data_IF_469167246323
#
_entry.id   IF_469167246323
#
_cell.length_a   1.000
_cell.length_b   1.000
_cell.length_c   1.000
_cell.angle_alpha   90.00
_cell.angle_beta   90.00
_cell.angle_gamma   90.00
#
_symmetry.space_group_name_H-M   'P 1'
#
loop_
_entity.id
_entity.type
_entity.pdbx_description
1 polymer ?
#
# COMPACT_ATOMS: atom_id res chain seq x y z
N UNK A 1 7.68 7.77 19.61
CA UNK A 1 5.61 8.47 19.41
C UNK A 1 4.95 7.52 19.74
N UNK A 2 3.59 7.85 20.52
CA UNK A 2 2.61 6.79 21.00
C UNK A 2 2.12 6.35 19.86
N UNK A 3 0.89 5.09 19.80
CA UNK A 3 0.59 4.75 18.23
C UNK A 3 -0.85 5.64 18.66
N UNK A 4 -1.24 6.16 16.91
CA UNK A 4 -2.20 7.01 16.71
C UNK A 4 -3.27 6.05 16.93
N UNK A 5 -4.31 6.46 17.55
CA UNK A 5 -5.63 5.96 18.46
C UNK A 5 -6.36 5.93 17.48
N UNK A 6 -6.66 5.42 16.11
CA UNK A 6 -7.64 5.73 15.16
C UNK A 6 -9.14 5.73 16.05
N UNK A 7 -9.96 6.76 15.99
CA UNK A 7 -11.60 7.25 16.13
C UNK A 7 -11.71 5.58 16.48
N UNK A 8 -12.75 4.83 17.78
CA UNK A 8 -13.57 3.76 18.02
C UNK A 8 -14.16 3.33 17.09
N UNK A 9 -15.04 4.47 16.62
CA UNK A 9 -15.94 4.69 15.04
C UNK A 9 -15.14 3.93 14.25
N UNK A 10 -13.91 4.69 13.58
CA UNK A 10 -13.53 4.06 12.73
C UNK A 10 -12.74 2.69 12.59
N UNK A 11 -12.01 1.75 13.56
CA UNK A 11 -12.05 0.73 14.37
C UNK A 11 -12.85 -0.42 14.11
N UNK A 12 -14.54 0.46 14.57
CA UNK A 12 -15.08 -0.88 14.47
C UNK A 12 -15.86 -0.43 13.31
N UNK A 13 -15.73 0.27 12.16
CA UNK A 13 -16.10 0.45 10.40
C UNK A 13 -15.28 -0.54 10.17
N UNK A 14 -13.88 -0.36 10.62
CA UNK A 14 -12.62 -1.32 9.98
C UNK A 14 -13.62 -3.28 9.88
N UNK A 15 -13.10 -3.29 11.02
CA UNK A 15 -13.21 -4.64 12.08
C UNK A 15 -15.01 -5.00 11.36
N UNK A 16 -16.10 -4.50 10.95
CA UNK A 16 -17.41 -5.02 10.43
C UNK A 16 -16.74 -4.90 8.35
N UNK A 17 -15.99 -4.65 8.63
CA UNK A 17 -15.77 -4.31 7.38
C UNK A 17 -15.04 -5.47 7.11
N UNK A 18 -13.94 -5.71 7.46
CA UNK A 18 -12.93 -7.09 7.60
C UNK A 18 -14.40 -8.42 7.39
N UNK A 19 -14.67 -8.04 8.73
CA UNK A 19 -15.85 -9.41 8.97
C UNK A 19 -16.16 -9.85 7.56
N UNK A 20 -16.93 -8.73 6.81
CA UNK A 20 -17.73 -8.97 5.47
C UNK A 20 -17.12 -9.45 4.14
N UNK A 21 -15.91 -9.23 4.42
CA UNK A 21 -15.08 -9.47 3.33
C UNK A 21 -14.88 -11.18 3.33
N UNK A 22 -15.13 -11.63 4.50
CA UNK A 22 -15.25 -13.34 5.09
C UNK A 22 -16.74 -13.69 4.26
N UNK A 23 -17.70 -13.08 4.18
CA UNK A 23 -18.78 -13.22 3.84
C UNK A 23 -18.61 -14.24 2.06
N UNK A 24 -19.10 -15.35 2.14
CA UNK A 24 -18.39 -16.60 1.09
C UNK A 24 -18.85 -15.40 -0.64
N UNK A 25 -20.19 -14.81 -0.51
CA UNK A 25 -20.12 -14.29 -1.68
C UNK A 25 -19.39 -12.99 -2.13
N UNK A 26 -18.72 -12.49 -0.70
CA UNK A 26 -17.97 -10.92 -0.79
C UNK A 26 -16.17 -11.92 -1.73
N UNK A 27 -16.06 -12.59 -0.67
CA UNK A 27 -14.88 -13.51 -0.92
C UNK A 27 -14.98 -14.06 -2.28
N UNK A 28 -15.65 -14.93 -3.22
CA UNK A 28 -15.69 -15.45 -4.41
C UNK A 28 -15.20 -14.44 -5.00
N UNK A 29 -15.84 -13.22 -5.22
CA UNK A 29 -15.66 -11.75 -5.90
C UNK A 29 -14.39 -11.37 -5.90
N UNK A 30 -13.85 -11.33 -4.79
CA UNK A 30 -12.82 -10.78 -3.99
C UNK A 30 -11.32 -11.83 -4.36
N UNK A 31 -11.74 -12.55 -4.76
CA UNK A 31 -10.86 -13.79 -5.27
C UNK A 31 -10.61 -14.20 -6.55
N UNK A 32 -11.54 -13.51 -7.39
CA UNK A 32 -11.96 -13.41 -8.72
C UNK A 32 -11.18 -12.03 -9.67
N UNK A 33 -10.40 -11.97 -9.56
CA UNK A 33 -9.12 -11.08 -10.20
C UNK A 33 -9.62 -9.55 -10.15
N UNK A 34 -9.12 -9.13 -8.46
CA UNK A 34 -9.86 -7.92 -8.38
C UNK A 34 -9.75 -6.80 -8.89
N UNK A 35 -8.45 -7.01 -9.54
CA UNK A 35 -8.24 -5.50 -10.82
C UNK A 35 -9.17 -5.45 -11.41
N UNK A 36 -9.98 -6.13 -11.87
CA UNK A 36 -11.17 -5.67 -13.10
C UNK A 36 -12.91 -5.81 -12.76
N UNK A 37 -12.85 -6.32 -11.36
CA UNK A 37 -14.18 -6.47 -10.60
C UNK A 37 -15.05 -5.71 -9.60
N UNK A 38 -14.48 -4.46 -9.69
CA UNK A 38 -15.00 -4.02 -8.30
C UNK A 38 -16.13 -3.32 -8.20
N UNK A 39 -16.78 -3.43 -9.46
CA UNK A 39 -18.32 -3.25 -9.50
C UNK A 39 -18.85 -4.71 -8.56
N UNK A 40 -18.62 -5.80 -9.28
CA UNK A 40 -19.23 -6.87 -8.78
C UNK A 40 -18.84 -7.17 -7.11
N UNK A 41 -17.66 -6.76 -7.02
CA UNK A 41 -17.02 -7.13 -5.49
C UNK A 41 -18.17 -6.13 -4.26
N UNK A 42 -18.16 -4.49 -5.17
CA UNK A 42 -19.06 -3.72 -4.60
C UNK A 42 -20.15 -4.08 -4.43
N UNK A 43 -21.15 -4.65 -5.37
CA UNK A 43 -22.64 -4.98 -5.66
C UNK A 43 -22.74 -6.02 -4.84
N UNK A 44 -21.67 -7.43 -4.49
CA UNK A 44 -21.70 -8.23 -3.67
C UNK A 44 -22.20 -8.21 -2.34
N UNK A 45 -21.28 -6.64 -2.08
CA UNK A 45 -21.01 -6.77 -0.34
C UNK A 45 -22.41 -5.52 -0.47
N UNK A 46 -22.89 -4.89 -1.23
CA UNK A 46 -24.09 -3.71 -1.12
C UNK A 46 -25.42 -4.90 -0.79
N UNK A 47 -25.23 -5.66 -1.38
CA UNK A 47 -26.62 -6.76 -1.00
C UNK A 47 -26.20 -7.36 0.28
N UNK A 48 -25.28 -7.65 0.78
CA UNK A 48 -25.28 -8.12 1.82
C UNK A 48 -25.46 -7.02 3.51
N UNK A 49 -24.64 -6.33 2.96
CA UNK A 49 -25.12 -5.11 3.84
C UNK A 49 -26.62 -4.31 4.24
N UNK A 50 -27.32 -4.20 2.72
CA UNK A 50 -28.92 -4.17 2.41
C UNK A 50 -29.47 -5.36 3.43
N UNK A 51 -29.43 -6.47 3.75
CA UNK A 51 -29.80 -7.36 4.14
C UNK A 51 -29.43 -6.81 6.02
N UNK A 52 -28.44 -5.99 6.56
CA UNK A 52 -28.65 -6.11 7.57
C UNK A 52 -30.03 -5.18 8.34
N UNK A 53 -29.83 -5.21 9.80
CA UNK A 53 -30.85 -4.54 10.33
C UNK A 53 -29.81 -3.54 10.91
N UNK A 54 -29.30 -2.58 10.35
CA UNK A 54 -28.89 -1.37 10.93
C UNK A 54 -29.03 -0.08 10.24
N UNK A 55 -29.02 0.95 10.94
CA UNK A 55 -29.27 2.48 10.34
C UNK A 55 -28.76 2.78 9.03
N UNK A 56 -29.32 3.13 8.11
CA UNK A 56 -28.93 3.28 6.73
C UNK A 56 -27.92 4.58 6.74
N UNK A 57 -27.34 5.02 7.54
CA UNK A 57 -26.15 6.54 7.56
C UNK A 57 -25.11 5.10 8.01
N UNK A 58 -25.56 4.28 8.79
CA UNK A 58 -24.26 3.59 9.25
C UNK A 58 -24.02 2.65 7.78
N UNK A 59 -25.09 1.78 7.41
CA UNK A 59 -24.60 0.72 5.28
C UNK A 59 -24.26 2.07 4.90
N UNK A 60 -23.98 3.16 4.76
CA UNK A 60 -23.05 4.25 3.83
C UNK A 60 -21.87 4.65 4.18
N UNK A 61 -21.53 4.74 5.34
CA UNK A 61 -20.40 4.63 6.03
C UNK A 61 -19.50 3.00 5.91
N UNK A 62 -20.03 2.06 6.16
CA UNK A 62 -19.83 0.86 5.64
C UNK A 62 -19.38 0.58 4.71
N UNK A 63 -20.15 1.13 3.07
CA UNK A 63 -19.89 0.97 2.08
C UNK A 63 -18.81 1.07 1.21
N UNK A 64 -18.63 2.67 2.05
CA UNK A 64 -17.33 3.37 2.25
C UNK A 64 -15.98 3.20 2.44
N UNK A 65 -16.18 2.54 3.78
CA UNK A 65 -14.80 2.36 4.60
C UNK A 65 -14.40 0.60 4.07
N UNK A 66 -15.55 -0.02 3.16
CA UNK A 66 -15.06 -1.44 2.12
C UNK A 66 -14.33 -0.64 0.49
N UNK A 67 -14.87 0.37 0.41
CA UNK A 67 -13.74 0.95 -1.04
C UNK A 67 -12.39 1.17 -0.72
N UNK A 68 -12.41 1.68 0.56
CA UNK A 68 -10.95 1.77 0.93
C UNK A 68 -9.93 -0.18 1.35
N UNK A 69 -11.06 -0.88 1.84
CA UNK A 69 -10.30 -1.61 1.95
C UNK A 69 -9.75 -2.54 0.28
N UNK A 70 -10.59 -2.77 -0.47
CA UNK A 70 -10.57 -3.20 -1.77
C UNK A 70 -9.39 -2.81 -2.26
N UNK A 71 -8.98 -0.87 -2.48
CA UNK A 71 -8.41 -0.52 -3.08
C UNK A 71 -7.12 -1.23 -2.28
N UNK A 72 -6.58 -1.01 -0.93
CA UNK A 72 -5.67 -1.99 -0.02
C UNK A 72 -5.38 -3.10 -0.75
N UNK A 73 -5.99 -3.75 -0.52
CA UNK A 73 -6.28 -5.22 -1.26
C UNK A 73 -5.78 -5.68 -2.89
N UNK A 74 -6.12 -4.82 -3.99
CA UNK A 74 -5.71 -4.61 -4.76
C UNK A 74 -4.75 -4.16 -4.91
N UNK A 75 -4.24 -3.04 -4.57
CA UNK A 75 -2.79 -2.62 -4.25
C UNK A 75 -1.48 -3.51 -3.79
N UNK A 76 -2.24 -4.42 -2.90
CA UNK A 76 -1.60 -5.67 -2.38
C UNK A 76 -1.24 -6.30 -3.40
N UNK A 77 -2.47 -7.18 -4.41
CA UNK A 77 -2.23 -8.27 -5.56
C UNK A 77 -1.53 -7.31 -6.22
N UNK A 78 -1.84 -6.32 -6.67
CA UNK A 78 -0.46 -5.45 -7.51
C UNK A 78 0.93 -5.47 -7.24
N UNK A 79 1.04 -5.20 -6.06
CA UNK A 79 2.43 -5.54 -5.70
C UNK A 79 3.08 -6.60 -6.22
N UNK A 80 2.21 -7.96 -6.13
CA UNK A 80 2.64 -9.40 -6.18
C UNK A 80 1.67 -9.50 -7.37
N UNK A 81 2.25 -9.06 -8.64
CA UNK A 81 1.78 -9.74 -9.73
C UNK A 81 2.00 -10.63 -10.45
N UNK A 82 3.33 -11.41 -10.19
CA UNK A 82 3.49 -12.34 -10.65
C UNK A 82 2.96 -13.69 -10.49
N UNK A 83 2.10 -13.85 -9.12
CA UNK A 83 0.93 -14.78 -8.80
C UNK A 83 -0.27 -14.62 -8.85
N UNK A 84 -0.50 -13.77 -10.78
CA UNK A 84 -1.85 -13.50 -11.08
C UNK A 84 -2.75 -14.89 -11.63
N UNK A 85 -2.26 -15.92 -11.24
CA UNK A 85 -2.66 -17.51 -11.92
C UNK A 85 -2.96 -18.68 -10.95
N UNK A 86 -2.28 -18.40 -9.82
CA UNK A 86 -1.47 -19.88 -8.99
C UNK A 86 -1.82 -19.85 -7.24
N UNK A 87 -2.51 -18.30 -7.03
CA UNK A 87 -3.26 -18.40 -5.68
C UNK A 87 -4.53 -17.54 -5.57
N UNK A 88 -5.23 -18.34 -4.67
CA UNK A 88 -6.42 -16.86 -3.75
C UNK A 88 -5.46 -16.65 -2.84
N UNK A 89 -5.32 -15.26 -3.39
CA UNK A 89 -4.68 -14.10 -2.64
C UNK A 89 -5.45 -14.21 -1.09
N UNK A 90 -6.64 -14.06 -1.27
CA UNK A 90 -7.87 -13.65 -0.13
C UNK A 90 -7.57 -14.12 1.38
N UNK A 91 -7.47 -15.79 1.51
CA UNK A 91 -7.37 -16.46 2.97
C UNK A 91 -6.35 -16.08 3.52
N UNK A 92 -5.08 -16.05 2.36
CA UNK A 92 -3.77 -15.49 3.13
C UNK A 92 -3.16 -14.43 3.51
N UNK A 93 -4.26 -13.12 3.17
CA UNK A 93 -4.04 -11.68 3.50
C UNK A 93 -4.33 -11.67 4.70
N UNK A 94 -3.34 -11.06 5.67
CA UNK A 94 -3.14 -10.33 7.15
C UNK A 94 -3.86 -9.08 6.85
N UNK A 95 -4.56 -8.79 8.08
CA UNK A 95 -5.38 -7.27 8.01
C UNK A 95 -4.63 -6.90 9.39
N UNK A 96 -4.14 -5.65 9.13
CA UNK A 96 -4.01 -4.82 10.94
C UNK A 96 -5.53 -4.33 11.35
N UNK A 97 -5.63 -4.03 12.69
CA UNK A 97 -6.77 -3.33 13.37
C UNK A 97 -7.31 -1.90 12.07
N UNK A 98 -5.83 -1.10 11.50
CA UNK A 98 -5.76 0.23 10.97
C UNK A 98 -6.82 -0.02 9.56
N UNK A 99 -7.23 -1.20 9.30
CA UNK A 99 -7.88 -1.74 7.65
C UNK A 99 -6.57 -1.62 6.54
N UNK A 100 -5.42 -2.00 6.98
CA UNK A 100 -4.27 -1.97 5.98
C UNK A 100 -3.59 -3.66 6.17
N UNK A 101 -3.50 -3.77 4.81
CA UNK A 101 -2.50 -5.22 4.89
C UNK A 101 -1.18 -5.04 5.65
N UNK A 102 -1.04 -6.21 6.96
CA UNK A 102 0.29 -6.22 7.19
C UNK A 102 0.76 -7.29 6.01
N UNK A 103 1.53 -6.72 5.32
CA UNK A 103 2.39 -7.14 4.11
C UNK A 103 3.36 -8.01 4.28
N UNK A 104 3.73 -7.98 5.86
CA UNK A 104 5.16 -8.86 6.25
C UNK A 104 4.50 -10.30 6.47
N UNK A 105 3.27 -10.26 7.56
CA UNK A 105 2.69 -11.00 7.89
C UNK A 105 2.00 -12.06 6.57
N UNK A 106 1.49 -10.99 5.65
CA UNK A 106 0.82 -11.69 4.68
C UNK A 106 1.35 -12.87 3.62
N UNK A 107 2.86 -12.03 3.68
CA UNK A 107 3.76 -12.64 2.65
C UNK A 107 4.10 -14.02 3.35
N UNK A 108 4.91 -14.01 5.11
CA UNK A 108 4.85 -15.01 5.36
C UNK A 108 3.52 -15.69 5.51
N UNK A 109 2.54 -15.41 5.49
CA UNK A 109 1.46 -16.56 5.31
C UNK A 109 1.50 -17.32 4.42
N UNK A 110 1.63 -16.40 3.24
CA UNK A 110 1.68 -16.99 1.84
C UNK A 110 2.82 -18.12 1.59
N UNK A 111 4.10 -17.89 2.00
CA UNK A 111 5.06 -18.82 1.83
C UNK A 111 4.98 -19.70 2.86
N UNK A 112 4.36 -19.56 4.16
CA UNK A 112 4.44 -21.33 4.40
C UNK A 112 2.87 -21.92 4.20
N UNK A 113 2.39 -21.57 3.65
CA UNK A 113 1.11 -22.29 2.69
C UNK A 113 1.53 -23.52 2.26
N UNK A 114 0.71 -24.83 2.93
CA UNK A 114 0.88 -26.14 2.25
C UNK A 114 0.38 -26.20 1.36
N UNK A 115 -0.65 -25.51 1.00
CA UNK A 115 -1.20 -25.71 -0.34
C UNK A 115 -0.61 -24.84 -1.37
N UNK A 116 0.39 -24.46 -1.22
CA UNK A 116 1.10 -23.75 -2.50
C UNK A 116 1.79 -24.76 -2.85
N UNK A 117 2.69 -24.51 -4.26
CA UNK A 117 3.43 -25.87 -4.34
C UNK A 117 4.74 -25.60 -3.90
N UNK A 118 5.80 -26.11 -3.36
CA UNK A 118 6.95 -25.71 -2.59
C UNK A 118 7.81 -24.96 -3.31
N UNK A 119 8.53 -24.92 -4.56
CA UNK A 119 8.87 -24.70 -5.62
C UNK A 119 8.64 -22.86 -5.85
N UNK A 120 6.87 -22.50 -5.40
CA UNK A 120 6.80 -21.03 -5.60
C UNK A 120 6.87 -20.55 -4.45
N UNK A 121 6.50 -21.65 -3.23
CA UNK A 121 6.70 -20.84 -1.70
C UNK A 121 8.51 -20.23 -1.50
N UNK A 122 9.20 -21.26 -1.77
CA UNK A 122 10.56 -21.26 -2.20
C UNK A 122 11.07 -20.13 -2.98
N UNK A 123 10.54 -19.67 -4.18
CA UNK A 123 10.35 -18.75 -4.84
C UNK A 123 10.61 -17.23 -4.61
N UNK A 124 8.81 -17.39 -3.19
CA UNK A 124 8.61 -16.22 -2.96
C UNK A 124 9.55 -15.65 -1.81
N UNK A 125 9.96 -16.71 -0.98
CA UNK A 125 11.19 -16.93 0.29
C UNK A 125 12.08 -15.64 -0.27
N UNK A 126 12.79 -16.43 -1.40
CA UNK A 126 13.95 -15.76 -1.97
C UNK A 126 13.81 -14.70 -2.26
N UNK A 127 12.71 -13.95 -3.09
CA UNK A 127 12.49 -12.74 -3.98
C UNK A 127 11.99 -12.02 -3.10
N UNK A 128 11.57 -11.99 -1.66
CA UNK A 128 11.43 -10.96 -0.72
C UNK A 128 12.42 -11.50 0.75
N UNK A 129 13.11 -12.26 0.70
CA UNK A 129 14.19 -12.24 1.43
C UNK A 129 13.68 -12.44 2.68
N UNK A 130 12.85 -14.02 2.75
CA UNK A 130 12.47 -14.17 4.55
C UNK A 130 13.61 -15.61 4.78
N UNK A 131 14.74 -15.24 5.27
CA UNK A 131 16.07 -15.96 5.57
C UNK A 131 15.66 -17.77 5.95
N UNK A 132 14.55 -17.03 7.56
CA UNK A 132 13.82 -18.54 7.82
C UNK A 132 13.32 -19.57 7.32
N UNK A 133 11.68 -18.81 6.27
CA UNK A 133 11.47 -19.65 5.60
C UNK A 133 12.21 -19.85 4.40
N UNK A 134 13.35 -19.21 3.83
CA UNK A 134 14.47 -20.01 2.65
C UNK A 134 14.63 -21.00 3.35
N UNK A 135 15.64 -21.15 4.39
CA UNK A 135 16.21 -22.67 5.22
C UNK A 135 15.19 -23.16 5.28
N UNK A 136 14.02 -23.33 5.94
CA UNK A 136 13.01 -24.20 5.79
C UNK A 136 12.55 -24.66 4.60
N UNK A 137 12.46 -23.89 3.59
CA UNK A 137 11.88 -24.83 2.58
C UNK A 137 13.09 -25.24 1.71
N UNK A 138 14.07 -25.04 1.80
CA UNK A 138 15.26 -25.49 0.97
C UNK A 138 15.83 -27.04 1.99
N UNK A 139 15.57 -26.99 3.10
CA UNK A 139 15.63 -28.47 3.51
C UNK A 139 14.25 -29.57 3.31
N UNK A 140 13.29 -28.97 3.13
CA UNK A 140 11.98 -29.75 2.61
C UNK A 140 12.17 -29.94 1.23
N UNK A 141 12.93 -29.45 0.37
CA UNK A 141 13.21 -29.84 -1.14
C UNK A 141 13.36 -30.82 -1.42
N UNK A 142 13.49 -32.06 -2.16
CA UNK A 142 14.07 -33.05 -2.52
C UNK A 142 15.42 -32.83 -3.36
N UNK A 143 16.66 -33.46 -2.87
CA UNK A 143 17.56 -33.21 -4.03
C UNK A 143 17.95 -32.81 -5.39
N UNK A 144 16.75 -33.78 -6.02
CA UNK A 144 16.59 -33.97 -7.57
C UNK A 144 15.95 -32.69 -7.87
N UNK A 145 15.33 -32.47 -6.91
CA UNK A 145 14.27 -31.20 -7.20
C UNK A 145 15.57 -29.70 -7.08
N UNK A 146 16.31 -29.93 -6.27
CA UNK A 146 17.28 -28.47 -5.74
C UNK A 146 17.49 -28.16 -6.98
N UNK A 147 17.93 -29.35 -8.24
CA UNK A 147 19.09 -29.00 -9.29
C UNK A 147 17.61 -28.00 -10.57
N UNK A 148 16.69 -28.61 -10.76
CA UNK A 148 16.14 -27.98 -11.16
C UNK A 148 15.60 -26.01 -10.94
N UNK A 149 15.98 -26.31 -10.13
CA UNK A 149 15.44 -25.10 -9.20
C UNK A 149 16.60 -23.56 -9.70
N UNK A 150 17.93 -24.38 -9.87
CA UNK A 150 19.32 -23.75 -10.00
C UNK A 150 19.19 -23.05 -11.82
N UNK A 151 18.30 -23.83 -12.37
CA UNK A 151 17.94 -23.39 -13.65
C UNK A 151 17.21 -22.68 -13.93
N UNK A 152 16.14 -22.58 -13.43
CA UNK A 152 14.95 -21.78 -13.35
C UNK A 152 14.68 -20.49 -13.14
N UNK A 153 16.12 -19.09 -12.65
CA UNK A 153 15.87 -18.22 -12.18
C UNK A 153 17.31 -17.55 -11.56
N UNK A 154 17.28 -16.11 -12.67
CA UNK A 154 18.49 -15.48 -12.07
C UNK A 154 18.63 -14.54 -11.51
N UNK A 155 17.78 -14.48 -10.71
CA UNK A 155 17.47 -13.56 -9.51
C UNK A 155 17.97 -14.30 -7.78
N UNK A 156 17.39 -15.99 -8.57
CA UNK A 156 17.13 -16.93 -7.38
C UNK A 156 18.82 -17.69 -7.04
N UNK A 157 19.69 -17.78 -8.08
CA UNK A 157 21.04 -18.15 -8.52
C UNK A 157 22.26 -17.98 -6.74
N UNK A 158 21.70 -16.66 -6.60
CA UNK A 158 22.50 -15.99 -5.32
C UNK A 158 22.07 -16.64 -4.10
N UNK A 159 20.58 -16.44 -3.60
CA UNK A 159 20.37 -17.32 -2.39
C UNK A 159 20.66 -18.79 -2.63
N UNK A 160 20.42 -19.53 -3.78
CA UNK A 160 20.89 -20.70 -4.07
C UNK A 160 22.29 -21.24 -3.81
N UNK A 161 23.07 -20.45 -4.77
CA UNK A 161 24.26 -20.51 -4.30
C UNK A 161 25.10 -20.25 -3.40
N UNK A 162 24.12 -19.46 -1.96
CA UNK A 162 24.79 -19.57 -1.09
C UNK A 162 24.35 -20.71 0.22
N UNK A 163 23.32 -21.20 -0.45
CA UNK A 163 22.39 -22.68 0.90
C UNK A 163 23.31 -23.53 -0.15
N UNK A 164 23.64 -23.54 -1.49
CA UNK A 164 24.73 -24.58 -1.73
C UNK A 164 26.41 -24.64 -0.86
N UNK A 165 26.82 -23.76 -0.72
CA UNK A 165 28.33 -23.55 0.04
C UNK A 165 27.79 -24.32 1.60
N UNK A 166 26.41 -24.57 1.66
CA UNK A 166 26.53 -25.23 2.87
C UNK A 166 26.87 -24.32 4.52
N UNK A 167 27.74 -22.94 4.72
CA UNK A 167 27.47 -22.19 5.45
C UNK A 167 26.45 -22.01 6.31
N UNK A 168 25.74 -22.60 6.76
CA UNK A 168 23.93 -22.54 7.11
C UNK A 168 23.81 -21.07 8.35
N UNK A 169 25.07 -21.20 9.11
CA UNK A 169 24.69 -20.68 10.15
C UNK A 169 24.77 -19.29 10.68
N UNK A 170 25.54 -18.19 10.11
CA UNK A 170 25.69 -16.52 9.92
C UNK A 170 25.87 -15.89 8.84
N UNK A 171 24.87 -16.32 7.72
CA UNK A 171 24.61 -15.07 6.86
C UNK A 171 23.39 -14.03 7.30
N UNK A 172 24.08 -13.08 6.77
CA UNK A 172 24.89 -12.23 5.92
C UNK A 172 25.97 -12.17 7.60
N UNK A 173 27.18 -12.56 6.77
CA UNK A 173 28.39 -12.25 8.36
C UNK A 173 28.87 -10.74 8.59
N UNK A 174 28.76 -10.21 7.53
CA UNK A 174 28.73 -8.73 7.29
C UNK A 174 28.21 -8.04 6.28
N UNK A 175 28.12 -7.02 5.75
CA UNK A 175 27.36 -6.00 4.96
C UNK A 175 28.44 -6.65 3.60
N UNK A 176 29.80 -6.90 3.65
CA UNK A 176 31.12 -6.61 2.82
C UNK A 176 30.59 -8.29 1.95
N UNK A 177 29.73 -9.27 2.66
CA UNK A 177 29.65 -10.44 1.72
C UNK A 177 29.22 -10.13 0.81
N UNK A 178 29.88 -10.56 -0.33
CA UNK A 178 29.53 -10.69 -1.63
C UNK A 178 28.32 -10.60 -2.25
N UNK A 179 27.47 -11.98 -1.92
CA UNK A 179 26.00 -12.56 -1.56
C UNK A 179 25.12 -11.71 -1.38
N UNK A 180 25.73 -11.10 -0.16
CA UNK A 180 24.66 -10.04 0.31
C UNK A 180 24.41 -9.20 -0.35
N UNK A 181 25.81 -8.12 -0.97
CA UNK A 181 25.85 -6.90 -1.61
C UNK A 181 24.73 -7.28 -2.93
N UNK A 182 25.31 -8.69 -3.47
CA UNK A 182 24.33 -8.40 -4.85
C UNK A 182 22.92 -8.46 -4.98
N UNK A 183 22.12 -9.46 -3.35
CA UNK A 183 20.98 -9.60 -2.63
C UNK A 183 20.76 -8.35 -2.82
N UNK A 184 21.23 -7.42 -2.41
CA UNK A 184 21.06 -6.12 -1.68
C UNK A 184 20.63 -5.17 -3.10
N UNK A 185 21.70 -5.52 -3.98
CA UNK A 185 21.54 -4.73 -5.34
C UNK A 185 20.32 -5.38 -5.98
N UNK A 186 19.88 -6.62 -6.37
CA UNK A 186 18.31 -6.90 -6.76
C UNK A 186 17.48 -6.63 -5.97
N UNK A 187 17.51 -6.40 -4.78
CA UNK A 187 16.18 -5.81 -4.04
C UNK A 187 16.15 -4.09 -3.97
N UNK A 188 16.89 -3.52 -4.02
CA UNK A 188 16.53 -2.20 -4.35
C UNK A 188 15.42 -1.84 -5.06
N UNK A 189 14.64 -3.04 -6.06
CA UNK A 189 13.40 -2.72 -6.71
C UNK A 189 12.21 -2.76 -5.86
N UNK A 190 12.49 -3.69 -4.66
CA UNK A 190 11.60 -4.79 -4.02
C UNK A 190 11.84 -4.12 -2.62
N UNK A 191 11.03 -3.10 -1.86
CA UNK A 191 10.50 -2.66 -0.88
C UNK A 191 10.70 -3.68 0.46
N UNK A 192 9.49 -4.43 0.20
CA UNK A 192 9.47 -5.96 1.11
C UNK A 192 10.68 -6.67 0.94
N UNK A 193 11.48 -7.05 0.03
CA UNK A 193 12.70 -7.78 0.36
C UNK A 193 13.83 -6.70 0.97
N UNK A 194 14.28 -5.63 0.75
CA UNK A 194 14.51 -5.00 1.15
C UNK A 194 14.58 -4.70 2.60
N UNK A 195 13.20 -4.71 2.57
CA UNK A 195 13.06 -4.38 4.53
C UNK A 195 13.30 -5.70 5.10
N UNK A 196 12.92 -7.15 4.99
CA UNK A 196 13.24 -7.98 5.58
C UNK A 196 15.21 -8.23 5.78
N UNK A 197 15.90 -7.91 4.39
CA UNK A 197 17.18 -7.60 4.40
C UNK A 197 17.68 -6.76 5.34
N UNK A 198 17.69 -5.59 5.58
CA UNK A 198 17.73 -4.55 6.38
C UNK A 198 17.38 -5.19 7.67
N UNK A 199 16.65 -6.04 8.28
CA UNK A 199 16.63 -6.52 9.17
C UNK A 199 17.50 -7.84 9.85
N UNK A 200 18.13 -8.13 8.82
CA UNK A 200 19.32 -8.92 9.04
C UNK A 200 20.58 -8.03 9.33
N UNK A 201 20.86 -7.19 8.77
CA UNK A 201 21.92 -6.38 9.55
C UNK A 201 22.26 -6.22 10.98
N UNK A 202 23.41 -5.76 11.65
CA UNK A 202 23.13 -5.05 12.80
C UNK A 202 22.65 -3.52 13.02
N UNK A 203 22.18 -3.11 13.85
CA UNK A 203 21.70 -1.73 13.68
C UNK A 203 22.49 -0.58 13.73
N UNK A 204 24.14 -0.98 13.81
CA UNK A 204 25.03 -0.14 12.89
C UNK A 204 25.21 -0.04 11.57
N UNK A 205 25.29 -1.25 10.73
CA UNK A 205 24.82 -1.51 9.29
C UNK A 205 23.94 -1.33 8.63
N UNK A 206 22.85 -1.19 9.64
CA UNK A 206 21.35 -0.92 8.64
C UNK A 206 20.72 0.83 8.31
N UNK A 207 21.20 1.72 9.03
CA UNK A 207 21.51 2.64 8.94
C UNK A 207 22.22 3.41 7.37
N UNK A 208 23.47 2.87 7.40
CA UNK A 208 24.39 2.74 6.01
C UNK A 208 23.84 2.54 5.19
N UNK A 209 22.71 1.75 4.66
CA UNK A 209 22.74 0.73 3.84
C UNK A 209 21.17 1.41 3.41
N UNK A 210 20.54 1.80 4.60
CA UNK A 210 19.47 2.56 4.19
C UNK A 210 19.36 3.62 3.13
N UNK A 211 20.63 4.49 3.86
CA UNK A 211 20.38 5.76 3.06
C UNK A 211 21.13 5.41 1.80
N UNK A 212 22.12 4.25 1.43
CA UNK A 212 22.43 3.81 -0.20
C UNK A 212 20.83 3.15 -1.07
N UNK A 213 20.24 3.33 -0.04
CA UNK A 213 19.03 2.53 -0.65
C UNK A 213 18.08 3.82 -1.07
N UNK A 214 18.26 4.58 -0.20
CA UNK A 214 17.05 6.17 -0.69
C UNK A 214 18.35 6.69 -1.80
N UNK A 215 19.44 6.94 -1.52
CA UNK A 215 19.80 7.17 -2.72
C UNK A 215 19.92 7.03 -3.58
N UNK A 216 19.78 5.60 -3.97
CA UNK A 216 19.76 4.80 -4.83
C UNK A 216 18.56 4.86 -5.58
N UNK A 217 17.30 5.44 -5.03
CA UNK A 217 15.64 5.19 -4.67
C UNK A 217 15.41 6.21 -4.31
N UNK A 218 14.45 7.01 -5.06
CA UNK A 218 13.61 7.74 -4.23
C UNK A 218 12.58 7.57 -3.83
N UNK A 219 12.46 7.41 -2.39
CA UNK A 219 11.11 6.41 -1.77
C UNK A 219 10.09 5.42 -2.19
N UNK A 220 9.70 4.37 -2.49
CA UNK A 220 8.79 3.60 -2.61
C UNK A 220 7.89 3.48 -1.66
N UNK A 221 6.72 3.58 -1.49
CA UNK A 221 5.11 3.94 -0.58
C UNK A 221 5.14 2.83 0.60
N UNK A 222 6.59 1.48 0.79
CA UNK A 222 6.38 0.91 2.43
C UNK A 222 7.71 0.95 2.98
N UNK A 223 8.73 1.77 2.44
CA UNK A 223 9.73 2.03 3.18
C UNK A 223 9.83 3.17 4.39
N UNK A 224 8.58 3.66 4.49
CA UNK A 224 8.02 4.82 6.16
C UNK A 224 8.58 3.79 7.07
N UNK A 225 7.83 2.16 7.23
CA UNK A 225 8.11 1.84 8.51
C UNK A 225 9.90 1.68 8.95
N UNK A 226 10.91 1.43 7.97
CA UNK A 226 11.87 2.15 8.44
C UNK A 226 12.57 3.14 8.82
N UNK A 227 11.82 4.48 8.21
CA UNK A 227 12.03 5.73 8.94
C UNK A 227 11.53 5.79 10.42
N UNK A 228 10.74 4.90 10.74
CA UNK A 228 9.84 5.05 12.10
C UNK A 228 10.90 4.23 13.07
N UNK A 229 11.40 2.57 12.80
CA UNK A 229 12.65 2.07 13.38
C UNK A 229 13.63 2.93 12.85
N UNK A 230 14.08 3.78 13.25
CA UNK A 230 15.56 4.61 13.04
C UNK A 230 15.37 5.53 14.28
N UNK A 231 16.47 5.46 15.31
CA UNK A 231 16.31 6.69 16.00
C UNK A 231 16.39 8.54 15.83
N UNK A 232 16.26 9.01 16.59
CA UNK A 232 15.96 10.39 16.48
C UNK A 232 17.00 11.22 15.70
N UNK A 233 18.57 10.96 15.50
CA UNK A 233 19.34 11.73 14.52
C UNK A 233 19.80 10.90 13.30
N UNK A 234 18.99 9.57 13.40
CA UNK A 234 19.24 8.59 12.41
C UNK A 234 17.82 9.28 11.46
N UNK A 235 16.48 9.79 11.80
CA UNK A 235 15.69 10.41 11.65
C UNK A 235 15.87 11.55 10.57
N UNK A 236 16.29 12.18 11.67
CA UNK A 236 16.43 13.49 11.47
C UNK A 236 17.41 13.92 10.03
N UNK A 237 18.92 12.90 9.99
CA UNK A 237 19.60 12.82 8.37
C UNK A 237 19.07 12.45 7.24
N UNK A 238 18.52 11.15 7.83
CA UNK A 238 17.22 10.99 6.36
C UNK A 238 16.41 11.95 5.74
N UNK A 239 16.12 12.42 6.76
CA UNK A 239 14.42 13.51 6.62
C UNK A 239 15.08 14.80 6.04
N UNK A 240 16.52 15.44 6.87
CA UNK A 240 16.98 16.45 5.81
C UNK A 240 17.55 16.25 4.38
N UNK A 241 17.76 14.76 4.24
CA UNK A 241 18.24 14.89 2.91
C UNK A 241 17.40 13.92 1.59
N UNK A 242 15.99 14.05 2.38
CA UNK A 242 15.35 12.99 1.71
C UNK A 242 13.57 13.14 2.08
N UNK A 243 13.33 14.60 2.81
CA UNK A 243 12.33 15.47 3.40
C UNK A 243 11.09 14.89 2.37
N UNK A 244 11.14 15.40 1.04
CA UNK A 244 10.16 15.20 -0.30
C UNK A 244 9.49 13.72 0.14
N UNK A 245 10.75 12.68 -0.15
CA UNK A 245 9.97 11.40 -0.41
C UNK A 245 9.78 10.58 0.98
N UNK A 246 10.02 11.39 2.66
CA UNK A 246 9.49 10.81 3.45
C UNK A 246 8.06 11.40 3.64
N UNK A 247 7.83 12.81 2.88
CA UNK A 247 6.85 13.29 3.62
C UNK A 247 5.61 12.80 2.54
N UNK A 248 6.10 12.24 1.65
CA UNK A 248 4.88 11.77 0.23
C UNK A 248 4.47 10.42 0.59
N UNK A 249 5.83 9.70 1.30
CA UNK A 249 5.37 8.78 1.92
C UNK A 249 4.16 8.54 3.53
N UNK A 250 4.41 9.41 4.25
CA UNK A 250 3.40 10.15 4.57
C UNK A 250 2.16 10.12 4.37
N UNK A 251 1.93 11.04 3.21
CA UNK A 251 0.72 10.68 2.16
C UNK A 251 -0.32 9.18 2.73
N UNK A 252 0.06 8.58 2.87
CA UNK A 252 -0.70 7.34 3.09
C UNK A 252 -1.88 7.28 4.18
N UNK A 253 -3.05 7.30 4.01
CA UNK A 253 -4.35 7.18 4.46
C UNK A 253 -4.10 6.43 5.89
N UNK A 254 -3.78 5.74 6.73
CA UNK A 254 -3.15 5.63 8.19
C UNK A 254 -2.46 6.44 8.59
N UNK A 255 -1.47 7.03 8.26
CA UNK A 255 -0.97 7.86 8.84
C UNK A 255 -1.60 9.55 8.57
N UNK A 256 -2.02 9.64 8.18
CA UNK A 256 -2.88 10.86 8.23
C UNK A 256 -3.15 11.73 9.10
N UNK A 257 -3.02 11.40 10.75
CA UNK A 257 -2.84 12.20 11.61
C UNK A 257 -1.59 12.62 12.06
N UNK A 258 -0.72 12.03 11.15
CA UNK A 258 0.82 11.97 11.52
C UNK A 258 1.47 13.00 10.83
N UNK A 259 0.63 12.97 9.54
CA UNK A 259 1.04 13.54 8.32
C UNK A 259 0.89 14.77 8.37
N UNK A 260 -0.16 15.77 9.41
CA UNK A 260 0.01 16.95 9.51
C UNK A 260 1.31 17.47 10.68
N UNK A 261 1.38 16.51 11.61
CA UNK A 261 2.77 16.85 12.62
C UNK A 261 3.67 16.70 11.94
N UNK A 262 3.66 16.04 10.55
CA UNK A 262 5.33 15.31 9.52
C UNK A 262 4.82 17.28 9.49
N UNK A 263 4.11 17.09 8.28
CA UNK A 263 3.88 18.56 7.43
C UNK A 263 4.68 19.76 8.18
N UNK A 264 4.20 20.30 9.26
CA UNK A 264 4.55 21.43 10.11
C UNK A 264 5.83 21.59 10.30
N UNK A 265 6.47 20.57 11.01
CA UNK A 265 8.07 20.36 10.60
C UNK A 265 8.73 20.57 9.75
N UNK A 266 7.75 20.39 8.30
CA UNK A 266 8.34 20.43 7.49
C UNK A 266 8.67 21.85 6.24
N UNK A 267 7.28 22.48 6.29
CA UNK A 267 7.41 23.60 5.70
C UNK A 267 8.43 24.47 5.69
N UNK A 268 9.47 24.75 6.36
CA UNK A 268 10.70 25.05 6.46
C UNK A 268 11.87 24.52 5.23
N UNK A 269 11.90 23.16 5.32
CA UNK A 269 12.68 22.58 3.80
C UNK A 269 11.88 22.44 2.77
N UNK A 270 10.42 22.55 2.78
CA UNK A 270 9.34 22.42 1.32
C UNK A 270 10.08 23.97 1.07
N UNK A 271 10.34 23.35 -0.57
CA UNK A 271 10.67 25.00 -1.85
C UNK A 271 9.38 25.01 -2.34
N UNK A 272 9.57 25.99 -2.97
CA UNK A 272 8.13 26.57 -4.11
C UNK A 272 8.08 25.57 -5.61
N UNK A 273 9.16 24.32 -5.49
CA UNK A 273 9.30 23.21 -6.77
C UNK A 273 8.66 22.16 -6.22
N UNK A 274 9.29 21.64 -4.75
CA UNK A 274 8.41 20.69 -4.19
C UNK A 274 6.69 20.53 -3.63
N UNK A 275 6.68 21.95 -3.16
CA UNK A 275 5.17 21.88 -2.71
C UNK A 275 3.96 21.21 -3.24
N UNK A 276 4.02 21.53 -4.99
CA UNK A 276 3.23 21.06 -5.89
C UNK A 276 3.34 19.68 -5.86
N UNK A 277 3.77 19.05 -6.07
CA UNK A 277 4.92 17.65 -5.78
C UNK A 277 3.90 16.73 -4.71
N UNK A 278 4.10 16.95 -3.57
CA UNK A 278 3.55 17.16 -2.27
C UNK A 278 1.62 16.96 -2.59
N UNK A 279 1.31 18.12 -2.80
CA UNK A 279 -0.41 18.59 -3.47
C UNK A 279 -1.04 17.49 -4.16
N UNK A 280 0.57 16.95 -5.38
CA UNK A 280 -0.07 15.96 -6.71
C UNK A 280 -0.02 14.61 -5.84
N UNK A 281 0.40 14.13 -5.13
CA UNK A 281 0.66 13.01 -4.25
C UNK A 281 -0.74 12.57 -3.51
N UNK A 282 -0.98 13.56 -2.65
CA UNK A 282 -2.49 14.20 -2.08
C UNK A 282 -3.86 13.72 -2.89
N UNK A 283 -3.26 14.39 -3.94
CA UNK A 283 -4.46 14.41 -5.07
C UNK A 283 -4.32 12.79 -5.67
N UNK A 284 -3.63 12.69 -6.03
CA UNK A 284 -3.38 11.01 -6.61
C UNK A 284 -3.90 10.04 -5.81
N UNK A 285 -3.64 9.93 -4.30
CA UNK A 285 -3.96 9.42 -3.09
C UNK A 285 -5.12 9.32 -2.83
N UNK A 286 -6.11 11.05 -3.17
CA UNK A 286 -7.85 10.87 -2.78
C UNK A 286 -8.30 10.03 -4.39
N UNK A 287 -7.25 10.03 -5.60
CA UNK A 287 -8.35 9.75 -6.94
C UNK A 287 -7.98 8.02 -6.59
N UNK A 288 -6.96 8.01 -6.40
CA UNK A 288 -6.67 6.35 -5.77
C UNK A 288 -7.90 5.57 -4.81
N UNK A 289 -8.05 6.44 -3.91
CA UNK A 289 -9.25 6.21 -2.64
C UNK A 289 -10.49 6.20 -2.52
N UNK A 290 -10.54 6.58 -4.35
CA UNK A 290 -11.88 7.09 -4.57
C UNK A 290 -12.95 8.39 -3.96
N UNK A 291 -11.98 9.07 -3.89
CA UNK A 291 -12.31 10.33 -3.23
C UNK A 291 -12.82 10.19 -1.81
N UNK A 292 -12.08 9.28 -0.95
CA UNK A 292 -12.27 9.26 0.34
C UNK A 292 -12.14 10.59 1.23
N UNK A 293 -13.23 11.26 1.87
CA UNK A 293 -13.47 12.70 2.87
C UNK A 293 -12.33 12.61 3.43
N UNK A 294 -11.98 11.62 4.13
CA UNK A 294 -10.68 11.93 4.92
C UNK A 294 -8.93 12.54 4.28
N UNK A 295 -8.99 11.94 3.09
CA UNK A 295 -8.00 12.97 2.28
C UNK A 295 -8.57 14.42 1.45
N UNK A 296 -10.19 14.40 1.47
CA UNK A 296 -10.35 15.75 0.93
C UNK A 296 -9.70 17.04 2.11
N UNK A 297 -10.43 16.46 3.70
CA UNK A 297 -10.26 17.24 4.67
C UNK A 297 -8.72 17.49 4.67
N UNK A 298 -7.57 16.27 5.11
CA UNK A 298 -6.45 16.29 4.74
C UNK A 298 -5.76 17.16 3.90
N UNK A 299 -6.72 17.28 2.52
CA UNK A 299 -5.72 18.64 1.47
C UNK A 299 -6.28 19.78 1.75
N UNK A 300 -7.37 20.16 2.31
CA UNK A 300 -7.82 21.22 3.48
C UNK A 300 -7.13 21.94 4.68
N UNK A 301 -6.51 20.56 5.39
CA UNK A 301 -5.94 21.35 6.25
C UNK A 301 -4.10 21.57 6.16
N UNK A 302 -3.57 20.71 5.32
CA UNK A 302 -2.83 20.83 4.80
C UNK A 302 -2.45 21.93 3.59
N UNK A 303 -3.63 22.62 2.90
CA UNK A 303 -3.26 23.92 2.32
C UNK A 303 -3.63 25.06 3.41
N UNK A 304 -4.34 24.97 4.34
CA UNK A 304 -4.70 25.90 5.14
C UNK A 304 -3.42 26.52 6.06
N UNK A 305 -3.09 25.12 6.61
CA UNK A 305 -1.82 25.15 7.08
C UNK A 305 -0.38 25.51 6.64
N UNK A 306 -0.30 25.76 4.79
CA UNK A 306 0.95 25.72 4.17
C UNK A 306 0.96 27.63 4.49
N UNK A 307 2.26 27.47 4.19
CA UNK A 307 2.78 28.81 4.26
C UNK A 307 2.48 29.43 2.93
N UNK A 308 2.05 31.12 3.16
CA UNK A 308 1.89 31.55 2.17
C UNK A 308 2.55 31.81 0.46
N UNK A 309 3.42 32.05 0.96
CA UNK A 309 5.05 32.09 0.02
C UNK A 309 4.61 30.55 -1.48
N UNK A 310 4.29 29.28 -0.35
CA UNK A 310 4.19 27.97 -1.05
C UNK A 310 2.99 28.19 -1.83
N UNK A 311 1.86 28.63 -1.31
CA UNK A 311 0.54 28.81 -2.02
C UNK A 311 0.49 29.73 -2.95
N UNK A 312 0.98 31.16 -2.87
CA UNK A 312 1.28 31.55 -4.01
C UNK A 312 2.23 30.72 -5.20
N UNK A 313 3.17 30.68 -5.07
CA UNK A 313 3.82 29.57 -5.90
C UNK A 313 2.99 28.39 -6.36
N UNK A 314 2.12 27.28 -6.37
CA UNK A 314 1.26 26.69 -6.37
C UNK A 314 0.25 27.95 -7.11
N UNK A 315 -0.32 28.54 -6.64
CA UNK A 315 -1.10 29.88 -8.02
C UNK A 315 -0.81 29.67 -9.28
N UNK A 316 0.63 29.54 -9.21
CA UNK A 316 1.30 29.96 -11.01
C UNK A 316 0.82 28.85 -11.58
N UNK A 317 0.57 27.99 -10.78
CA UNK A 317 0.16 26.63 -11.68
C UNK A 317 -1.45 26.07 -11.61
N UNK A 318 -1.85 26.78 -12.89
CA UNK A 318 -3.18 27.12 -12.82
C UNK A 318 -3.89 25.85 -12.82
N UNK A 319 -3.45 24.52 -13.29
CA UNK A 319 -3.86 23.30 -13.46
C UNK A 319 -3.84 22.58 -11.73
N UNK A 320 -2.95 22.95 -10.60
CA UNK A 320 -2.96 22.61 -9.47
C UNK A 320 -3.77 23.38 -8.84
N UNK A 321 -4.08 24.76 -9.04
CA UNK A 321 -4.51 25.71 -8.39
C UNK A 321 -5.95 25.18 -8.07
N UNK A 322 -6.67 24.76 -9.53
CA UNK A 322 -8.07 24.74 -9.92
C UNK A 322 -8.48 23.04 -9.07
N UNK A 323 -7.82 22.44 -8.96
CA UNK A 323 -7.91 21.12 -8.27
C UNK A 323 -8.16 21.84 -6.84
N UNK A 324 -7.38 22.50 -5.74
CA UNK A 324 -7.48 22.87 -5.02
C UNK A 324 -8.49 23.34 -4.68
N UNK A 325 -8.77 24.35 -5.37
CA UNK A 325 -9.80 25.60 -5.42
C UNK A 325 -11.34 24.49 -5.93
N UNK A 326 -11.61 23.51 -6.27
CA UNK A 326 -12.22 22.57 -5.92
C UNK A 326 -12.81 22.04 -4.44
N UNK A 327 -11.53 21.78 -4.39
CA UNK A 327 -11.75 20.93 -3.06
C UNK A 327 -11.99 22.19 -1.78
N UNK A 328 -11.95 23.04 -1.97
CA UNK A 328 -12.11 24.42 -1.34
C UNK A 328 -13.90 24.65 -1.50
N UNK A 329 -14.39 25.20 -2.26
CA UNK A 329 -16.04 24.92 -2.97
C UNK A 329 -16.54 23.70 -2.16
N UNK A 330 -15.92 22.51 -2.10
CA UNK A 330 -16.62 21.53 -2.08
C UNK A 330 -17.13 20.72 -2.97
N UNK A 331 -16.78 21.26 -4.14
CA UNK A 331 -17.17 20.78 -5.63
C UNK A 331 -17.01 19.04 -5.70
N UNK A 332 -15.63 18.61 -4.68
CA UNK A 332 -15.34 17.52 -4.99
C UNK A 332 -15.33 16.66 -3.68
N UNK A 333 -16.62 16.66 -3.07
CA UNK A 333 -17.30 16.53 -2.16
C UNK A 333 -18.85 15.81 -2.77
N UNK A 334 -19.22 17.02 -3.17
CA UNK A 334 -20.81 16.93 -4.22
C UNK A 334 -20.11 15.87 -5.03
N UNK A 335 -19.15 15.61 -6.11
CA UNK A 335 -18.95 14.70 -6.99
C UNK A 335 -18.72 13.09 -5.96
N UNK A 336 -18.14 13.20 -5.16
CA UNK A 336 -17.73 11.90 -4.76
C UNK A 336 -19.20 11.21 -3.90
N UNK A 337 -19.68 12.51 -2.89
CA UNK A 337 -21.15 11.69 -2.76
C UNK A 337 -22.09 11.37 -3.76
N UNK A 338 -22.45 12.47 -4.97
CA UNK A 338 -23.12 11.75 -6.33
C UNK A 338 -22.48 10.42 -6.84
N UNK A 339 -21.15 10.00 -6.90
CA UNK A 339 -20.94 8.78 -7.13
C UNK A 339 -21.58 8.07 -6.22
N UNK A 340 -21.30 7.99 -4.68
CA UNK A 340 -22.12 7.37 -3.92
C UNK A 340 -23.72 7.02 -3.79
N UNK A 341 -24.71 8.36 -4.54
CA UNK A 341 -25.91 8.29 -4.37
C UNK A 341 -26.34 7.19 -5.34
N UNK A 342 -25.31 6.51 -6.46
CA UNK A 342 -26.03 4.89 -6.53
C UNK A 342 -25.38 3.80 -5.74
N UNK A 343 -24.67 4.01 -5.14
CA UNK A 343 -24.45 3.24 -3.70
C UNK A 343 -25.49 3.22 -2.63
N UNK A 344 -25.87 4.63 -2.69
CA UNK A 344 -27.36 4.37 -2.34
C UNK A 344 -28.28 4.11 -2.75
N UNK A 345 -28.43 3.96 -3.70
CA UNK A 345 -30.15 3.61 -4.61
C UNK A 345 -29.84 2.05 -4.52
N UNK A 346 -28.70 1.14 -4.35
CA UNK A 346 -28.35 0.03 -4.31
C UNK A 346 -28.92 -0.88 -2.74
N UNK A 347 -28.89 0.05 -2.36
CA UNK A 347 -28.84 0.34 -0.45
C UNK A 347 -30.73 0.18 -0.22
N UNK A 348 -30.98 0.83 -1.00
CA UNK A 348 -32.78 1.35 -0.62
C UNK A 348 -33.15 0.07 -1.58
N UNK A 349 -33.18 0.21 -3.39
CA UNK A 349 -33.68 -0.84 -3.89
C UNK A 349 -32.63 -2.07 -4.21
N UNK A 350 -32.53 -3.13 -3.99
CA UNK A 350 -31.69 -3.60 -4.55
C UNK A 350 -31.73 -4.71 -5.55
N UNK A 351 -33.15 -4.46 -6.13
CA UNK A 351 -33.30 -4.44 -7.96
C UNK A 351 -32.88 -3.61 -8.94
N UNK A 352 -32.71 -2.67 -8.56
CA UNK A 352 -31.96 -1.39 -9.38
C UNK A 352 -30.40 -1.80 -9.65
N UNK A 353 -29.96 -2.64 -9.17
CA UNK A 353 -29.09 -3.50 -9.65
C UNK A 353 -28.40 -4.11 -10.76
N UNK A 354 -29.76 -4.21 -11.65
CA UNK A 354 -29.01 -5.36 -12.63
C UNK A 354 -29.51 -4.40 -13.89
N UNK A 355 -29.95 -3.15 -13.58
CA UNK A 355 -30.68 -2.15 -14.56
C UNK A 355 -29.39 -1.21 -15.23
N UNK A 356 -28.85 -0.81 -14.31
CA UNK A 356 -27.72 -0.10 -14.54
C UNK A 356 -26.16 -0.39 -14.04
N UNK A 357 -24.93 -1.01 -14.70
CA UNK A 357 -23.68 -0.57 -13.63
C UNK A 357 -23.17 0.59 -14.08
N UNK A 358 -23.10 1.66 -13.66
CA UNK A 358 -22.34 2.49 -13.02
C UNK A 358 -21.26 2.11 -13.55
N UNK A 359 -19.73 1.72 -14.63
CA UNK A 359 -19.16 2.09 -14.49
C UNK A 359 -18.37 3.28 -13.81
N UNK A 360 -17.91 2.62 -12.60
CA UNK A 360 -17.36 3.58 -11.62
C UNK A 360 -16.13 3.97 -12.41
N UNK A 361 -16.19 4.96 -13.29
CA UNK A 361 -15.29 5.39 -14.34
C UNK A 361 -14.47 6.13 -13.42
N UNK A 362 -13.00 5.34 -12.89
CA UNK A 362 -12.10 6.11 -12.31
C UNK A 362 -12.34 7.52 -12.48
N UNK A 363 -12.20 8.58 -11.90
CA UNK A 363 -13.18 10.39 -12.42
C UNK A 363 -11.53 10.82 -13.23
N UNK A 364 -11.85 10.31 -14.70
CA UNK A 364 -10.67 10.34 -15.43
C UNK A 364 -9.93 11.55 -15.70
N UNK A 365 -8.52 11.49 -14.91
CA UNK A 365 -7.75 12.30 -15.06
C UNK A 365 -7.47 13.21 -16.26
N UNK A 366 -8.11 14.97 -15.58
CA UNK A 366 -8.50 15.56 -16.72
C UNK A 366 -7.77 15.34 -17.86
N UNK A 367 -6.79 15.28 -18.10
CA UNK A 367 -5.27 15.21 -19.38
C UNK A 367 -5.21 13.64 -19.89
N UNK A 368 -6.16 12.87 -19.45
CA UNK A 368 -7.04 12.18 -20.55
C UNK A 368 -7.96 12.41 -21.46
N UNK A 369 -8.80 13.58 -21.43
CA UNK A 369 -9.64 14.28 -22.15
C UNK A 369 -9.08 14.93 -23.40
N UNK A 370 -8.03 15.76 -22.45
CA UNK A 370 -7.63 16.79 -23.75
C UNK A 370 -6.19 16.28 -25.06
N UNK A 371 -6.53 14.95 -25.08
CA UNK A 371 -5.68 14.38 -26.14
C UNK A 371 -7.12 13.75 -26.99
N UNK A 372 -8.43 13.89 -26.76
CA UNK A 372 -9.11 13.22 -27.68
C UNK A 372 -10.22 14.28 -28.58
N UNK A 373 -9.36 15.63 -28.70
CA UNK A 373 -10.21 16.76 -29.07
C UNK A 373 -9.04 16.82 -30.33
#
# INVERSE_FOLDING_TARGET
MPPVINSLQHLTLVKITLELCKNPSVALEMSRRPATNINEILFAVARVVSSMDIALLFKRKLLRCFVSIIFEFQNFVKSYSDLKNEIEYFPTVCWKSSGMIDRQKSLESLVRNPDIAINLRFNFACKYCLKEDILSLWDEIPNRDKNSLTLMCRAKNDWIFWLWKGDNTDWPRSSEDVYFQIIFKKSLRNSAAMYNLLKMLKPEERHRHLLEYLEKRPVIRTDINFYFELDDHQQSEVFQKYHSDVLISCCHWTLHSDFMDFADKFYSLIDEAMFPFVVANLFKKMYLSWGDLSYVNLIKEFWHASPVHLREALKKNERFYEKVTKVMDGSYEATINSAFETLDSWLVDPSLINTEVPIFVKPSPPHLQARRS
#
